data_IF_269357944183
#
_entry.id   IF_269357944183
#
_cell.length_a   1.000
_cell.length_b   1.000
_cell.length_c   1.000
_cell.angle_alpha   90.00
_cell.angle_beta   90.00
_cell.angle_gamma   90.00
#
_symmetry.space_group_name_H-M   'P 1'
#
loop_
_entity.id
_entity.type
_entity.pdbx_description
1 polymer ?
#
# COMPACT_ATOMS: atom_id res chain seq x y z
N UNK A 1 -3.11 13.33 -0.36
CA UNK A 1 -3.30 12.03 0.28
C UNK A 1 -4.31 11.69 -0.88
N UNK A 2 -5.11 11.27 -1.41
CA UNK A 2 -6.27 10.27 -2.18
C UNK A 2 -5.56 10.22 -2.87
N UNK A 3 -5.36 11.38 -4.27
CA UNK A 3 -4.81 11.45 -5.65
C UNK A 3 -2.99 10.63 -5.81
N UNK A 4 -2.51 10.75 -4.60
CA UNK A 4 -1.33 10.43 -4.54
C UNK A 4 -1.28 8.84 -4.16
N UNK A 5 -1.93 8.63 -3.79
CA UNK A 5 -2.22 7.33 -3.47
C UNK A 5 -2.58 6.28 -4.57
N UNK A 6 -3.71 6.47 -5.14
CA UNK A 6 -3.96 6.30 -6.78
C UNK A 6 -2.84 6.52 -7.46
N UNK A 7 -2.52 7.10 -7.80
CA UNK A 7 -1.24 7.42 -8.60
C UNK A 7 -0.16 6.27 -7.97
N UNK A 8 0.31 6.18 -6.66
CA UNK A 8 1.24 5.10 -6.81
C UNK A 8 0.55 3.26 -6.73
N UNK A 9 -0.79 3.42 -6.88
CA UNK A 9 -1.27 2.12 -6.65
C UNK A 9 -1.26 2.01 -8.59
N UNK A 10 -1.56 2.72 -9.27
CA UNK A 10 -1.63 2.58 -10.50
C UNK A 10 -0.27 2.53 -11.32
N UNK A 11 0.96 3.21 -10.30
CA UNK A 11 2.13 2.75 -10.85
C UNK A 11 2.80 1.87 -10.76
N UNK A 12 2.31 0.67 -9.94
CA UNK A 12 2.82 -0.65 -9.49
C UNK A 12 1.68 -1.71 -10.31
N UNK A 13 1.08 -0.65 -11.42
CA UNK A 13 0.48 -2.15 -12.29
C UNK A 13 -1.45 -2.17 -11.73
N UNK A 14 -1.90 -1.75 -10.40
CA UNK A 14 -2.81 -1.35 -9.77
C UNK A 14 -3.47 -3.16 -9.37
N UNK A 15 -3.14 -3.07 -7.87
CA UNK A 15 -3.38 -4.78 -7.15
C UNK A 15 -4.83 -5.51 -7.30
N UNK A 16 -4.96 -6.45 -8.02
CA UNK A 16 -6.02 -6.75 -8.00
C UNK A 16 -6.98 -7.63 -6.66
N UNK A 17 -6.73 -6.87 -5.66
CA UNK A 17 -7.58 -7.12 -4.47
C UNK A 17 -7.36 -6.05 -3.77
N UNK A 18 -8.71 -5.75 -2.64
CA UNK A 18 -8.28 -4.19 -2.01
C UNK A 18 -7.59 -4.41 -0.83
N UNK A 19 -7.09 -5.59 -0.44
CA UNK A 19 -5.89 -5.13 0.88
C UNK A 19 -4.76 -4.84 0.29
N UNK A 20 -3.96 -5.36 -0.98
CA UNK A 20 -2.94 -4.38 -1.15
C UNK A 20 -3.06 -3.01 -1.27
N UNK A 21 -4.34 -2.42 -2.21
CA UNK A 21 -4.80 -1.13 -2.01
C UNK A 21 -4.83 -0.58 -0.97
N UNK A 22 -5.20 -1.11 -0.05
CA UNK A 22 -5.27 -0.79 1.72
C UNK A 22 -3.88 -0.53 2.41
N UNK A 23 -3.23 -1.33 2.14
CA UNK A 23 -1.96 -1.27 2.75
C UNK A 23 -0.61 -0.13 1.96
N UNK A 24 -0.60 0.16 0.73
CA UNK A 24 -0.66 1.13 0.07
C UNK A 24 -1.09 2.52 0.62
N UNK A 25 -2.84 2.67 0.77
CA UNK A 25 -3.02 3.85 1.16
C UNK A 25 -2.69 3.85 2.74
N UNK A 26 -2.52 3.25 3.50
CA UNK A 26 -2.00 3.39 4.75
C UNK A 26 -0.92 3.88 5.05
N UNK A 27 -0.08 3.16 4.04
CA UNK A 27 1.43 3.87 3.89
C UNK A 27 1.78 4.76 3.27
N UNK A 28 0.95 5.95 2.27
CA UNK A 28 0.85 6.80 1.54
C UNK A 28 0.65 7.92 2.69
N UNK A 29 -0.69 7.33 3.42
CA UNK A 29 -0.73 8.34 4.53
C UNK A 29 -0.19 8.86 5.62
N UNK A 30 1.13 7.45 6.22
CA UNK A 30 1.73 7.81 7.00
C UNK A 30 2.83 9.00 6.22
N UNK A 31 3.02 8.53 5.09
CA UNK A 31 4.24 9.54 4.81
C UNK A 31 3.44 10.64 4.71
N UNK A 32 2.38 11.35 4.13
CA UNK A 32 1.44 12.35 4.18
C UNK A 32 1.37 13.06 4.94
N UNK A 33 0.88 12.33 6.65
CA UNK A 33 1.07 12.97 7.51
C UNK A 33 2.32 13.59 8.04
N UNK A 34 3.24 12.73 7.89
CA UNK A 34 4.62 13.38 8.07
C UNK A 34 5.42 14.39 7.34
N UNK A 35 4.87 14.58 6.37
CA UNK A 35 5.15 15.49 4.92
C UNK A 35 4.47 17.21 5.24
N UNK A 36 3.17 16.72 5.43
CA UNK A 36 1.78 17.84 5.19
C UNK A 36 1.62 18.31 7.00
N UNK A 37 1.75 17.58 7.63
CA UNK A 37 1.60 17.90 9.36
C UNK A 37 2.49 17.80 9.94
N UNK A 38 3.94 17.35 9.66
CA UNK A 38 4.53 17.14 10.63
C UNK A 38 4.40 15.82 11.64
N UNK A 39 3.66 15.12 11.91
CA UNK A 39 3.25 13.79 12.25
C UNK A 39 4.03 12.67 12.12
N UNK A 40 5.19 12.35 12.30
CA UNK A 40 5.89 11.22 12.92
C UNK A 40 5.07 9.81 12.87
N UNK A 41 4.77 8.61 12.10
CA UNK A 41 4.15 7.53 12.78
C UNK A 41 4.92 6.09 12.16
N UNK A 42 5.27 5.70 13.08
CA UNK A 42 6.11 4.13 12.96
C UNK A 42 5.18 3.30 12.13
N UNK A 43 6.25 2.78 10.99
CA UNK A 43 5.50 1.87 9.98
C UNK A 43 7.15 0.70 9.78
N UNK A 44 6.28 -0.46 10.16
CA UNK A 44 6.64 -1.64 9.65
C UNK A 44 6.38 -2.56 8.41
N UNK A 45 8.16 -3.42 7.95
CA UNK A 45 7.67 -4.08 6.74
C UNK A 45 6.41 -4.83 6.98
N UNK A 46 5.42 -4.31 5.79
CA UNK A 46 4.33 -5.32 5.46
C UNK A 46 4.61 -5.75 3.96
N UNK A 47 3.96 -6.98 4.88
CA UNK A 47 3.76 -7.89 3.80
C UNK A 47 2.54 -8.95 3.55
N UNK A 48 1.92 -9.10 2.36
CA UNK A 48 0.84 -9.76 2.16
C UNK A 48 0.54 -10.93 2.56
N UNK A 49 -0.12 -11.74 3.43
CA UNK A 49 -0.41 -13.03 3.56
C UNK A 49 -1.46 -13.79 3.34
N UNK A 50 -2.19 -12.56 2.29
CA UNK A 50 -3.79 -13.25 1.86
C UNK A 50 -3.82 -13.33 0.53
N UNK A 51 -2.55 -13.85 -0.25
CA UNK A 51 -2.47 -14.26 -1.40
C UNK A 51 -3.30 -15.61 -2.01
N UNK A 52 -3.41 -16.37 -1.25
CA UNK A 52 -4.74 -17.47 -1.54
C UNK A 52 -5.90 -17.24 -1.42
N UNK A 53 -6.32 -16.38 -0.59
CA UNK A 53 -7.48 -16.28 -0.24
C UNK A 53 -8.70 -15.33 -1.49
N UNK A 54 -7.60 -15.20 -2.77
CA UNK A 54 -8.03 -14.21 -3.92
C UNK A 54 -7.51 -15.12 -4.93
N UNK A 55 -8.94 -15.80 -6.00
CA UNK A 55 -8.59 -16.25 -7.09
C UNK A 55 -7.94 -15.46 -8.13
N UNK A 56 -8.06 -14.50 -7.84
CA UNK A 56 -7.74 -12.64 -8.65
C UNK A 56 -6.41 -12.51 -8.75
N UNK A 57 -5.74 -12.84 -7.31
CA UNK A 57 -3.96 -12.86 -7.08
C UNK A 57 -3.49 -13.23 -8.28
N UNK A 58 -2.28 -12.08 -8.10
CA UNK A 58 -1.44 -12.93 -9.06
C UNK A 58 -0.28 -13.53 -8.44
N UNK A 59 -0.63 -13.91 -7.09
CA UNK A 59 0.33 -14.97 -6.17
C UNK A 59 2.10 -14.31 -6.30
N UNK A 60 2.09 -13.67 -6.50
CA UNK A 60 3.27 -12.95 -6.80
C UNK A 60 3.44 -12.27 -5.37
N UNK A 61 4.33 -12.56 -4.41
CA UNK A 61 4.97 -12.24 -2.89
C UNK A 61 5.23 -10.89 -3.01
N UNK A 62 4.17 -9.76 -2.54
CA UNK A 62 4.73 -8.52 -2.11
C UNK A 62 5.09 -7.94 -1.40
N UNK A 63 5.60 -7.17 -1.44
CA UNK A 63 6.64 -6.60 0.02
C UNK A 63 6.54 -5.09 -0.08
N UNK A 64 5.92 -4.31 0.36
CA UNK A 64 6.44 -2.39 0.13
C UNK A 64 7.99 -2.62 0.94
N UNK A 65 8.56 -1.78 -0.09
CA UNK A 65 10.23 -1.55 0.31
C UNK A 65 9.97 0.02 -0.12
N UNK A 66 10.77 0.90 1.35
CA UNK A 66 10.65 2.32 0.66
C UNK A 66 11.75 2.45 0.20
#
# INVERSE_FOLDING_TARGET
MTSFTLNKIGEIGGPRCCKRNFYLAIIEAVYFTKEKLGIAMELENISCFRLMMNNQCVNIRWTFKK
#
